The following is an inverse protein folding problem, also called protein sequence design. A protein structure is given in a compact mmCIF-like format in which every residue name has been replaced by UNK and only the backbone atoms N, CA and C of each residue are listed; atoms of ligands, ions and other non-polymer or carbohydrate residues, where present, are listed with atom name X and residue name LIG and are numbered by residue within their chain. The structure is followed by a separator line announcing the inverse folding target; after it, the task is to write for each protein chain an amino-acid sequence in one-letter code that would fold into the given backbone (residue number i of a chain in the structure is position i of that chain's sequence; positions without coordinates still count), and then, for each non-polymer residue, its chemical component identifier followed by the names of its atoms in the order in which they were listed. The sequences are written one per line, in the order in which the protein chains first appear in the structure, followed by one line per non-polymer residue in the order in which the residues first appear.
data_IF_579378066812
#
_entry.id   IF_579378066812
#
_cell.length_a   1.000
_cell.length_b   1.000
_cell.length_c   1.000
_cell.angle_alpha   90.00
_cell.angle_beta   90.00
_cell.angle_gamma   90.00
#
_symmetry.space_group_name_H-M   'P 1'
#
loop_
_entity.id
_entity.type
_entity.pdbx_description
1 polymer ?
#
# COMPACT_ATOMS: atom_id res chain seq x y z
N UNK A 1 8.34 52.64 28.02
CA UNK A 1 7.55 53.01 26.75
C UNK A 1 8.06 52.68 25.56
N UNK A 2 7.92 52.16 24.76
CA UNK A 2 6.32 51.01 23.98
C UNK A 2 7.54 50.14 23.04
N UNK A 3 7.03 49.12 23.56
CA UNK A 3 7.64 47.59 23.44
C UNK A 3 6.23 47.45 22.07
N UNK A 4 6.89 47.27 20.57
CA UNK A 4 6.15 47.40 19.25
C UNK A 4 4.91 46.03 19.64
N UNK A 5 3.97 46.06 19.22
CA UNK A 5 3.03 44.75 19.44
C UNK A 5 3.64 43.72 18.63
N UNK A 6 3.74 42.72 18.68
CA UNK A 6 3.27 41.42 18.39
C UNK A 6 2.18 41.25 17.68
N UNK A 7 1.84 41.58 16.88
CA UNK A 7 0.07 41.70 16.14
C UNK A 7 0.18 39.99 15.58
N UNK A 8 0.72 39.05 16.52
CA UNK A 8 -0.45 37.69 16.78
C UNK A 8 -1.33 37.47 16.09
N UNK A 9 -2.08 37.80 14.92
CA UNK A 9 -3.64 37.38 15.00
C UNK A 9 -3.80 35.90 14.97
N UNK A 10 -3.82 35.92 16.28
CA UNK A 10 -4.65 34.52 16.73
C UNK A 10 -6.60 34.71 16.95
N UNK A 11 -7.05 34.10 15.63
CA UNK A 11 -8.27 34.02 15.17
C UNK A 11 -8.42 33.85 13.98
N UNK A 12 -8.81 31.70 13.91
CA UNK A 12 -9.40 31.46 13.42
C UNK A 12 -9.87 29.89 13.70
N UNK A 13 -10.69 29.80 15.39
CA UNK A 13 -11.07 28.59 15.56
C UNK A 13 -12.18 28.04 14.58
N UNK A 14 -11.66 27.60 13.44
CA UNK A 14 -13.32 26.77 12.26
C UNK A 14 -13.84 25.98 13.26
N UNK A 15 -14.67 26.27 14.55
CA UNK A 15 -15.76 24.79 15.13
C UNK A 15 -16.92 24.76 13.74
N UNK A 16 -16.34 24.00 12.76
CA UNK A 16 -17.36 23.42 12.24
C UNK A 16 -18.37 22.15 13.27
N UNK A 17 -19.20 23.24 13.78
CA UNK A 17 -20.27 22.19 14.65
C UNK A 17 -21.58 23.09 14.23
N UNK A 18 -22.43 22.20 13.65
CA UNK A 18 -22.79 20.91 13.22
C UNK A 18 -24.30 21.34 12.21
N UNK A 19 -24.95 20.29 12.22
CA UNK A 19 -25.53 19.00 12.71
C UNK A 19 -25.71 18.33 11.18
N UNK A 20 -26.05 16.74 11.47
CA UNK A 20 -27.05 15.84 10.98
C UNK A 20 -26.79 14.69 10.01
N UNK A 21 -26.70 13.79 10.09
CA UNK A 21 -26.46 12.75 9.07
C UNK A 21 -25.52 12.25 8.31
N UNK A 22 -25.62 10.75 8.48
CA UNK A 22 -24.87 10.51 6.88
C UNK A 22 -25.74 10.83 5.87
N UNK A 23 -25.73 11.05 4.57
CA UNK A 23 -26.26 10.96 3.41
C UNK A 23 -26.01 11.04 2.26
N UNK A 24 -24.92 10.01 1.67
CA UNK A 24 -24.70 10.29 0.17
C UNK A 24 -24.18 8.26 0.46
N UNK A 25 -23.18 7.96 1.30
CA UNK A 25 -22.70 6.60 1.38
C UNK A 25 -22.06 6.68 0.11
N UNK A 26 -21.14 7.82 -0.63
CA UNK A 26 -20.57 7.92 -1.44
C UNK A 26 -19.66 8.97 -1.98
N UNK A 27 -18.84 9.69 -0.35
CA UNK A 27 -18.02 10.76 -0.34
C UNK A 27 -16.81 9.97 0.29
N UNK A 28 -15.43 10.26 -0.18
CA UNK A 28 -14.32 9.49 0.50
C UNK A 28 -13.76 11.16 0.77
N UNK A 29 -13.05 11.31 2.26
CA UNK A 29 -12.51 12.26 2.27
C UNK A 29 -10.86 11.75 2.60
N UNK A 30 -10.00 12.87 2.27
CA UNK A 30 -8.98 12.62 2.45
C UNK A 30 -7.90 14.15 3.49
N UNK A 31 -6.98 13.66 3.99
CA UNK A 31 -6.26 14.85 4.24
C UNK A 31 -4.53 14.39 3.54
N UNK A 32 -4.13 15.84 3.04
CA UNK A 32 -2.87 15.49 2.48
C UNK A 32 -1.86 17.05 2.79
N UNK A 33 -1.34 17.18 3.61
CA UNK A 33 0.07 17.67 3.60
C UNK A 33 0.85 17.50 2.94
N UNK A 34 1.65 19.32 2.10
CA UNK A 34 2.39 19.61 1.21
C UNK A 34 3.34 20.32 2.02
N UNK A 35 4.66 20.20 0.96
CA UNK A 35 5.83 21.08 0.80
C UNK A 35 5.77 21.66 -0.29
N UNK A 36 5.33 23.02 -0.95
CA UNK A 36 4.90 23.83 -1.79
C UNK A 36 4.08 22.72 -2.57
N UNK A 37 4.42 22.62 -4.28
CA UNK A 37 3.42 22.05 -4.42
C UNK A 37 3.40 20.46 -4.54
N UNK A 38 4.09 20.04 -3.75
CA UNK A 38 4.32 18.17 -3.23
C UNK A 38 3.55 17.35 -2.09
N UNK A 39 2.84 16.98 -2.58
CA UNK A 39 2.89 16.18 -1.36
C UNK A 39 3.47 15.36 -0.73
N UNK A 40 3.48 15.44 0.51
CA UNK A 40 4.68 14.48 1.41
C UNK A 40 4.11 14.06 2.38
N UNK A 41 2.82 13.97 2.70
CA UNK A 41 1.83 13.00 3.60
C UNK A 41 0.76 12.94 3.14
N UNK A 42 -0.08 12.02 4.04
CA UNK A 42 -1.66 12.13 3.50
C UNK A 42 -2.49 10.80 4.08
N UNK A 43 -3.20 11.39 4.36
CA UNK A 43 -4.51 10.15 5.25
C UNK A 43 -5.85 9.98 4.00
N UNK A 44 -6.10 8.86 4.06
CA UNK A 44 -7.24 8.45 3.44
C UNK A 44 -8.03 7.88 4.44
N UNK A 45 -9.51 8.11 4.67
CA UNK A 45 -10.43 8.17 5.28
C UNK A 45 -11.30 6.48 4.34
N UNK A 46 -11.70 5.69 5.00
CA UNK A 46 -12.64 4.37 4.08
C UNK A 46 -14.44 5.67 3.81
N UNK A 47 -15.24 5.03 2.89
CA UNK A 47 -15.80 5.83 2.39
C UNK A 47 -17.21 5.42 3.14
N UNK A 48 -17.48 6.95 3.41
CA UNK A 48 -18.94 7.24 3.93
C UNK A 48 -18.00 7.58 5.62
N UNK A 49 -16.70 7.47 5.36
CA UNK A 49 -16.06 8.04 7.36
C UNK A 49 -16.74 9.41 7.76
N UNK A 50 -16.81 9.74 9.20
CA UNK A 50 -17.21 10.75 9.61
C UNK A 50 -15.83 11.37 10.26
N UNK A 51 -15.31 12.05 9.71
CA UNK A 51 -13.98 13.24 10.16
C UNK A 51 -14.19 14.02 10.77
N UNK A 52 -14.36 14.51 11.94
CA UNK A 52 -14.20 15.91 12.44
C UNK A 52 -12.42 16.41 12.54
N UNK A 53 -12.16 17.70 11.96
CA UNK A 53 -11.33 18.39 11.95
C UNK A 53 -11.55 19.68 12.73
N UNK A 54 -10.61 20.38 13.20
CA UNK A 54 -9.60 21.60 13.93
C UNK A 54 -8.85 21.83 13.34
N UNK A 55 -8.14 23.05 13.17
CA UNK A 55 -7.12 23.30 12.67
C UNK A 55 -7.18 25.00 12.92
N UNK A 56 -6.19 25.55 13.66
CA UNK A 56 -5.55 26.80 13.81
C UNK A 56 -4.79 26.90 12.11
N UNK A 57 -4.61 28.16 11.19
CA UNK A 57 -3.04 28.60 10.70
C UNK A 57 -3.78 29.78 10.11
N UNK A 58 -2.61 30.54 9.31
CA UNK A 58 -2.47 32.22 9.13
C UNK A 58 -3.95 32.35 8.31
N UNK A 59 -3.65 31.32 7.31
CA UNK A 59 -4.59 31.64 6.33
C UNK A 59 -5.35 30.27 6.11
N UNK A 60 -6.77 30.41 6.21
CA UNK A 60 -7.82 29.01 5.53
C UNK A 60 -8.30 29.52 4.28
N UNK A 61 -8.76 28.84 3.10
CA UNK A 61 -9.49 29.04 2.34
C UNK A 61 -10.50 27.88 2.41
N UNK A 62 -11.30 27.91 1.97
CA UNK A 62 -12.37 26.90 1.84
C UNK A 62 -13.43 27.08 0.72
N UNK A 63 -13.65 25.75 0.38
CA UNK A 63 -14.64 25.62 -1.05
C UNK A 63 -15.74 24.55 -0.35
N UNK A 64 -16.71 24.14 -1.17
CA UNK A 64 -18.17 23.00 -0.99
C UNK A 64 -17.00 21.62 -0.38
N UNK A 65 -16.02 21.19 -1.31
CA UNK A 65 -15.57 20.08 -1.12
C UNK A 65 -13.72 19.97 -0.41
N UNK A 66 -13.45 21.18 -0.36
CA UNK A 66 -12.24 21.15 0.07
C UNK A 66 -11.58 22.27 1.02
N UNK A 67 -11.06 22.34 2.11
CA UNK A 67 -10.27 23.23 3.16
C UNK A 67 -8.61 22.95 2.96
N UNK A 68 -8.62 24.05 2.59
CA UNK A 68 -7.05 24.28 2.41
C UNK A 68 -6.67 25.49 3.67
N UNK A 69 -5.88 24.79 5.01
CA UNK A 69 -4.85 25.56 6.05
C UNK A 69 -3.43 26.03 5.44
N UNK A 70 -2.95 27.43 5.38
CA UNK A 70 -1.81 27.47 5.05
C UNK A 70 -0.79 28.63 6.15
N UNK A 71 0.26 27.86 6.75
CA UNK A 71 1.33 28.74 7.12
C UNK A 71 0.85 28.56 8.65
N UNK A 72 1.89 28.24 9.72
CA UNK A 72 2.10 27.35 10.65
C UNK A 72 0.91 26.92 11.41
N UNK A 73 0.36 25.57 10.23
CA UNK A 73 -0.83 24.58 10.40
C UNK A 73 -0.75 23.95 11.92
N UNK A 74 -1.52 24.05 12.53
CA UNK A 74 -1.63 23.13 13.59
C UNK A 74 -3.26 22.35 13.62
N UNK A 75 -3.27 21.11 13.46
CA UNK A 75 -4.51 20.19 12.95
C UNK A 75 -4.83 19.27 14.09
N UNK A 76 -6.16 19.11 14.70
CA UNK A 76 -6.16 17.84 15.22
C UNK A 76 -7.90 17.52 14.38
N UNK A 77 -7.40 16.21 14.30
CA UNK A 77 -8.67 15.51 13.52
C UNK A 77 -8.70 14.05 14.16
N UNK A 78 -10.40 13.88 14.33
CA UNK A 78 -10.61 12.80 15.19
C UNK A 78 -11.43 11.51 14.44
N UNK A 79 -10.62 10.67 13.64
CA UNK A 79 -11.35 9.67 13.06
C UNK A 79 -12.28 8.88 14.24
N UNK A 80 -13.57 8.12 13.22
CA UNK A 80 -14.34 7.18 14.19
C UNK A 80 -13.53 5.63 14.99
N UNK A 81 -14.23 5.99 16.45
CA UNK A 81 -13.24 5.05 17.35
C UNK A 81 -11.93 5.49 17.27
N UNK A 82 -10.97 6.27 17.32
CA UNK A 82 -9.93 6.31 17.10
C UNK A 82 -9.30 7.55 17.74
N UNK A 83 -8.06 7.71 18.59
CA UNK A 83 -7.19 8.73 19.21
C UNK A 83 -7.26 9.84 17.85
N UNK A 84 -7.32 11.08 18.47
CA UNK A 84 -7.25 12.05 17.95
C UNK A 84 -5.61 12.47 17.44
N UNK A 85 -5.62 12.49 16.15
CA UNK A 85 -4.59 12.83 15.88
C UNK A 85 -3.87 13.79 15.29
N UNK A 86 -2.95 14.55 16.02
CA UNK A 86 -2.39 16.04 15.64
C UNK A 86 -1.29 16.27 14.58
N UNK A 87 -1.58 17.09 13.96
CA UNK A 87 -1.02 17.48 12.34
C UNK A 87 -0.24 18.78 12.51
N UNK A 88 0.92 19.26 12.36
CA UNK A 88 1.93 20.27 11.87
C UNK A 88 2.05 20.29 10.73
N UNK A 89 2.41 21.28 9.84
CA UNK A 89 2.87 21.76 8.85
C UNK A 89 2.56 23.16 8.36
N UNK A 90 3.27 23.38 6.73
CA UNK A 90 3.32 24.55 6.04
C UNK A 90 1.85 24.95 5.53
N UNK A 91 1.36 23.28 4.59
CA UNK A 91 0.11 23.76 4.35
C UNK A 91 -0.24 22.46 4.24
N UNK A 92 -1.99 22.36 5.06
CA UNK A 92 -2.42 21.06 4.69
C UNK A 92 -4.19 20.91 4.28
N UNK A 93 -4.29 20.01 3.62
CA UNK A 93 -5.59 20.45 2.53
C UNK A 93 -6.73 19.12 3.19
N UNK A 94 -7.76 19.36 3.39
CA UNK A 94 -8.86 18.17 3.94
C UNK A 94 -9.73 18.04 2.58
N UNK A 95 -9.83 17.45 1.60
CA UNK A 95 -10.83 16.85 0.57
C UNK A 95 -12.30 15.98 0.79
N UNK A 96 -13.05 16.26 0.35
CA UNK A 96 -14.22 15.62 0.51
C UNK A 96 -14.54 15.41 -0.87
N UNK A 97 -14.63 14.44 -1.65
CA UNK A 97 -14.60 14.04 -2.69
C UNK A 97 -15.80 12.99 -3.13
N UNK A 98 -17.08 13.52 -3.50
CA UNK A 98 -18.04 12.45 -3.66
C UNK A 98 -17.67 11.70 -5.13
N UNK A 99 -17.78 10.29 -4.63
CA UNK A 99 -17.66 9.13 -5.70
C UNK A 99 -18.69 8.74 -5.87
N UNK A 100 -18.58 7.69 -7.00
CA UNK A 100 -19.71 7.51 -7.85
C UNK A 100 -20.45 6.27 -6.94
N UNK A 101 -21.87 6.04 -7.37
CA UNK A 101 -22.28 4.63 -6.66
C UNK A 101 -21.89 3.27 -7.04
N UNK A 102 -20.92 3.41 -8.25
CA UNK A 102 -20.61 1.96 -8.66
C UNK A 102 -19.00 2.14 -8.45
N UNK A 103 -18.65 3.07 -7.75
CA UNK A 103 -17.13 3.09 -7.45
C UNK A 103 -17.00 2.75 -6.03
N UNK A 104 -18.32 2.74 -5.26
CA UNK A 104 -18.79 2.63 -3.26
C UNK A 104 -19.23 1.12 -3.84
N UNK A 105 -19.95 0.56 -4.65
CA UNK A 105 -20.26 -0.77 -4.75
C UNK A 105 -19.07 -1.62 -4.76
N UNK A 106 -17.96 -1.09 -5.94
CA UNK A 106 -17.18 -1.67 -6.21
C UNK A 106 -15.87 -2.25 -5.07
N UNK A 107 -15.99 -1.14 -4.11
CA UNK A 107 -15.13 -1.00 -2.91
C UNK A 107 -15.96 -2.04 -1.87
N UNK A 108 -17.25 -1.75 -1.79
CA UNK A 108 -18.01 -2.66 -0.74
C UNK A 108 -17.90 -4.12 -1.30
N UNK A 109 -17.82 -4.55 -2.54
CA UNK A 109 -17.68 -5.86 -2.88
C UNK A 109 -15.99 -6.31 -3.04
N UNK A 110 -14.98 -5.75 -3.17
CA UNK A 110 -13.44 -6.12 -2.66
C UNK A 110 -13.86 -6.12 -0.93
N UNK A 111 -14.26 -5.10 -0.06
CA UNK A 111 -14.70 -5.49 1.50
C UNK A 111 -15.17 -6.72 2.02
N UNK A 112 -16.33 -7.39 1.14
CA UNK A 112 -17.03 -8.50 1.13
C UNK A 112 -16.49 -9.78 0.77
N UNK A 113 -15.07 -9.69 -0.27
CA UNK A 113 -14.44 -10.97 -0.31
C UNK A 113 -13.65 -11.73 0.64
N UNK A 114 -13.17 -10.26 1.91
CA UNK A 114 -12.05 -10.68 2.20
C UNK A 114 -12.74 -11.79 3.37
N UNK A 115 -13.16 -11.95 3.62
CA UNK A 115 -13.95 -12.82 5.11
C UNK A 115 -13.95 -14.72 3.92
N UNK A 116 -14.89 -14.30 2.74
CA UNK A 116 -14.91 -15.71 2.01
C UNK A 116 -13.29 -16.02 1.56
N UNK A 117 -12.42 -15.46 0.91
CA UNK A 117 -10.87 -15.61 0.58
C UNK A 117 -10.43 -16.28 1.61
N UNK A 118 -10.31 -16.44 2.94
CA UNK A 118 -9.87 -17.15 3.67
C UNK A 118 -11.11 -18.10 4.76
N UNK A 119 -11.91 -18.36 3.93
CA UNK A 119 -12.97 -18.98 4.68
C UNK A 119 -12.16 -20.05 5.13
N UNK A 120 -11.95 -21.36 4.24
CA UNK A 120 -11.00 -22.52 4.44
C UNK A 120 -9.99 -23.12 5.33
N UNK A 121 -9.07 -21.70 4.27
CA UNK A 121 -7.63 -21.86 4.31
C UNK A 121 -7.28 -21.02 5.85
N UNK A 122 -7.96 -20.53 6.46
CA UNK A 122 -7.82 -19.52 7.42
C UNK A 122 -8.34 -20.06 8.74
N UNK A 123 -9.22 -21.42 8.76
CA UNK A 123 -9.69 -22.38 10.12
C UNK A 123 -8.34 -23.41 10.50
N UNK A 124 -7.47 -23.56 9.41
CA UNK A 124 -6.74 -24.88 10.10
C UNK A 124 -5.53 -24.47 10.91
N UNK A 125 -5.61 -24.48 12.19
CA UNK A 125 -4.89 -24.28 12.83
C UNK A 125 -3.11 -25.40 12.29
N UNK A 126 -3.27 -26.17 11.38
CA UNK A 126 -2.56 -26.78 10.70
C UNK A 126 -2.18 -26.78 9.88
N UNK A 127 -2.69 -26.14 8.80
CA UNK A 127 -2.65 -25.25 7.66
C UNK A 127 -3.52 -26.56 6.47
N UNK A 128 -3.92 -28.09 7.09
CA UNK A 128 -4.69 -29.00 5.59
C UNK A 128 -6.05 -28.50 5.91
N UNK A 129 -6.12 -29.00 4.74
CA UNK A 129 -7.37 -28.68 3.97
C UNK A 129 -8.22 -29.78 3.34
N UNK A 130 -9.30 -30.75 3.62
CA UNK A 130 -9.68 -31.90 3.01
C UNK A 130 -9.76 -31.73 1.47
N UNK A 131 -9.80 -32.65 0.90
CA UNK A 131 -10.48 -31.85 -0.67
C UNK A 131 -11.90 -31.25 -1.21
N UNK A 132 -12.30 -31.83 -0.27
CA UNK A 132 -13.94 -31.24 0.13
C UNK A 132 -13.74 -29.45 0.12
N UNK A 133 -13.21 -29.16 1.00
CA UNK A 133 -12.83 -28.07 1.56
C UNK A 133 -12.09 -27.04 0.53
N UNK A 134 -10.90 -27.56 -0.31
CA UNK A 134 -10.04 -26.70 -1.10
C UNK A 134 -10.79 -26.84 -2.10
N UNK A 135 -11.84 -27.65 -2.88
CA UNK A 135 -12.97 -27.60 -3.64
C UNK A 135 -13.72 -25.90 -3.18
N UNK A 136 -14.52 -26.23 -2.33
CA UNK A 136 -15.49 -25.03 -1.99
C UNK A 136 -14.22 -23.85 -1.75
N UNK A 137 -13.25 -23.81 -1.18
CA UNK A 137 -12.33 -22.70 -1.59
C UNK A 137 -11.95 -21.95 -3.07
N UNK A 138 -11.47 -23.45 -3.58
CA UNK A 138 -11.46 -22.84 -5.31
C UNK A 138 -12.70 -22.17 -5.91
N UNK A 139 -14.15 -22.79 -5.27
CA UNK A 139 -15.15 -22.09 -5.75
C UNK A 139 -15.23 -20.88 -5.63
N UNK A 140 -15.00 -20.31 -4.49
CA UNK A 140 -15.00 -19.10 -3.96
C UNK A 140 -13.82 -18.10 -4.54
N UNK A 141 -12.59 -18.51 -4.82
CA UNK A 141 -11.25 -18.21 -5.26
C UNK A 141 -11.63 -17.50 -7.21
N UNK A 142 -12.31 -18.27 -7.64
CA UNK A 142 -12.84 -18.29 -8.77
C UNK A 142 -13.54 -17.33 -8.95
N UNK A 143 -14.69 -17.04 -8.04
CA UNK A 143 -15.81 -15.97 -7.79
C UNK A 143 -15.25 -14.68 -7.59
N UNK A 144 -14.52 -14.35 -6.92
CA UNK A 144 -13.77 -13.67 -5.46
C UNK A 144 -13.05 -13.12 -7.44
N UNK A 145 -12.09 -13.98 -7.73
CA UNK A 145 -10.73 -13.10 -8.88
C UNK A 145 -12.04 -12.88 -10.02
N UNK A 146 -13.02 -13.69 -10.48
CA UNK A 146 -13.98 -13.13 -11.26
C UNK A 146 -14.60 -11.25 -11.29
N UNK A 147 -14.83 -10.93 -10.00
CA UNK A 147 -15.41 -10.00 -9.74
C UNK A 147 -14.58 -8.72 -9.65
N UNK A 148 -13.45 -9.26 -8.97
CA UNK A 148 -12.01 -8.67 -8.92
C UNK A 148 -11.39 -7.78 -10.45
N UNK A 149 -11.65 -9.33 -11.00
CA UNK A 149 -10.84 -8.71 -12.72
C UNK A 149 -11.86 -7.77 -13.35
N UNK A 150 -13.39 -7.31 -13.12
CA UNK A 150 -14.41 -6.29 -13.87
C UNK A 150 -13.74 -5.39 -12.97
N UNK A 151 -13.62 -5.07 -11.57
CA UNK A 151 -13.07 -4.03 -10.71
C UNK A 151 -11.59 -3.59 -11.70
N UNK A 152 -10.78 -4.39 -11.65
CA UNK A 152 -9.27 -4.28 -12.08
C UNK A 152 -9.72 -3.17 -13.97
N UNK A 153 -10.25 -4.39 -14.80
CA UNK A 153 -9.91 -3.93 -15.86
C UNK A 153 -11.07 -2.50 -16.27
N UNK A 154 -11.82 -2.08 -15.07
CA UNK A 154 -12.96 -1.11 -15.12
C UNK A 154 -12.04 0.43 -14.51
N UNK A 155 -11.54 0.18 -13.29
CA UNK A 155 -10.74 1.18 -12.55
C UNK A 155 -9.07 1.12 -12.50
N UNK A 156 -8.43 0.28 -13.29
CA UNK A 156 -7.16 -0.10 -12.78
C UNK A 156 -6.88 -0.99 -11.70
N UNK A 157 -6.11 -0.91 -10.81
CA UNK A 157 -5.37 -1.49 -9.94
C UNK A 157 -6.42 -0.88 -8.56
N UNK A 158 -7.43 -1.55 -7.52
CA UNK A 158 -7.74 -0.85 -6.47
C UNK A 158 -7.37 -0.90 -5.24
N UNK A 159 -5.87 0.42 -5.59
CA UNK A 159 -5.28 0.76 -4.78
C UNK A 159 -5.69 1.66 -3.37
N UNK A 160 -4.95 1.47 -2.21
CA UNK A 160 -4.70 2.64 -1.51
C UNK A 160 -6.07 3.65 -1.54
N UNK A 161 -5.72 4.14 -2.34
CA UNK A 161 -6.33 5.63 -2.87
C UNK A 161 -7.68 5.26 -3.08
N UNK A 162 -8.01 4.14 -3.63
CA UNK A 162 -9.77 3.70 -4.39
C UNK A 162 -10.33 3.08 -3.79
N UNK A 163 -9.29 2.03 -2.83
CA UNK A 163 -9.87 0.80 -2.10
C UNK A 163 -9.69 0.95 -0.53
N UNK A 164 -8.77 1.71 -0.17
CA UNK A 164 -8.27 2.13 1.35
C UNK A 164 -7.87 0.12 1.72
N UNK A 165 -7.96 0.50 3.22
CA UNK A 165 -7.46 -0.88 3.72
C UNK A 165 -8.11 -1.94 2.76
N UNK A 166 -9.02 -1.88 1.81
CA UNK A 166 -9.40 -3.68 1.14
C UNK A 166 -8.38 -3.46 -0.44
N UNK A 167 -7.85 -2.60 -0.22
CA UNK A 167 -6.55 -3.10 -1.25
C UNK A 167 -6.30 -3.99 -1.19
N UNK A 168 -5.90 -4.50 0.41
CA UNK A 168 -5.04 -5.81 0.56
C UNK A 168 -5.87 -6.62 0.79
N UNK A 169 -7.06 -7.01 0.30
CA UNK A 169 -7.96 -7.93 0.09
C UNK A 169 -7.89 -7.83 -1.41
N UNK A 170 -7.91 -6.93 -2.28
CA UNK A 170 -7.51 -7.48 -3.74
C UNK A 170 -6.62 -8.12 -4.36
N UNK A 171 -5.04 -7.58 -3.25
CA UNK A 171 -3.89 -8.21 -3.40
C UNK A 171 -4.22 -9.81 -3.18
N UNK A 172 -4.95 -10.21 -1.74
CA UNK A 172 -5.32 -11.82 -1.65
C UNK A 172 -5.92 -12.44 -2.63
N UNK A 173 -6.95 -11.75 -2.96
CA UNK A 173 -7.84 -12.86 -4.14
C UNK A 173 -6.75 -13.12 -5.37
N UNK A 174 -6.12 -11.71 -6.04
CA UNK A 174 -5.20 -12.05 -6.78
C UNK A 174 -4.08 -12.74 -6.45
N UNK A 175 -3.68 -12.84 -5.14
CA UNK A 175 -2.89 -14.31 -5.08
C UNK A 175 -2.90 -15.49 -4.98
N UNK A 176 -4.34 -15.78 -4.35
CA UNK A 176 -5.03 -17.26 -4.32
C UNK A 176 -5.55 -17.64 -5.62
N UNK A 177 -5.65 -16.28 -6.89
CA UNK A 177 -6.28 -16.69 -8.11
C UNK A 177 -5.48 -17.49 -8.71
N UNK A 178 -5.93 -18.14 -9.98
CA UNK A 178 -5.27 -18.75 -10.80
C UNK A 178 -3.84 -18.00 -11.62
N UNK A 179 -3.13 -19.08 -12.19
CA UNK A 179 -1.80 -19.02 -12.83
C UNK A 179 -2.09 -17.73 -13.75
N UNK A 180 -2.75 -17.78 -14.80
CA UNK A 180 -3.16 -16.77 -15.69
C UNK A 180 -3.63 -15.44 -15.47
N UNK A 181 -4.55 -15.46 -14.45
CA UNK A 181 -4.80 -14.08 -13.62
C UNK A 181 -4.18 -13.03 -13.06
N UNK A 182 -3.26 -14.45 -12.41
CA UNK A 182 -1.93 -13.65 -11.00
C UNK A 182 -1.03 -13.08 -12.63
N UNK A 183 -0.65 -13.51 -13.69
CA UNK A 183 0.17 -13.23 -14.74
C UNK A 183 -0.41 -11.95 -15.46
N UNK A 184 -1.74 -12.19 -15.42
CA UNK A 184 -2.34 -10.66 -16.32
C UNK A 184 -2.67 -9.61 -15.43
N UNK A 185 -2.65 -9.05 -14.22
CA UNK A 185 -2.49 -8.38 -13.21
C UNK A 185 -1.46 -7.83 -12.63
N UNK A 186 -0.94 -8.98 -12.92
CA UNK A 186 0.86 -8.28 -12.38
C UNK A 186 1.28 -6.94 -12.70
N UNK A 187 1.16 -6.59 -13.51
CA UNK A 187 1.82 -5.25 -13.92
C UNK A 187 0.78 -3.67 -13.71
N UNK A 188 -0.29 -3.99 -13.21
CA UNK A 188 -1.05 -3.19 -12.38
C UNK A 188 -0.92 -3.27 -11.37
N UNK A 189 -0.79 -4.22 -10.31
CA UNK A 189 -0.06 -3.95 -9.31
C UNK A 189 1.22 -3.39 -9.01
N UNK A 190 2.05 -3.89 -10.04
CA UNK A 190 3.61 -3.33 -10.01
C UNK A 190 3.40 -1.74 -10.43
N UNK A 191 2.64 -1.34 -11.56
CA UNK A 191 2.31 -0.06 -11.22
C UNK A 191 1.94 0.86 -10.18
N UNK A 192 1.26 -0.03 -8.83
CA UNK A 192 0.52 0.52 -8.42
C UNK A 192 1.27 0.72 -7.40
N UNK A 193 2.43 0.01 -6.88
CA UNK A 193 3.83 -0.29 -5.84
C UNK A 193 4.33 0.95 -6.63
N UNK A 194 4.57 1.19 -7.43
CA UNK A 194 5.18 2.61 -8.36
C UNK A 194 4.83 3.75 -7.61
N UNK A 195 3.94 4.23 -7.70
CA UNK A 195 2.98 4.70 -7.31
C UNK A 195 2.78 5.11 -5.68
N UNK A 196 3.22 4.28 -4.85
CA UNK A 196 2.68 4.07 -3.67
C UNK A 196 1.58 3.83 -3.06
N UNK A 197 0.85 2.89 -3.62
CA UNK A 197 -0.69 2.84 -4.18
C UNK A 197 -0.73 1.33 -3.85
N UNK A 198 -0.03 0.75 -3.71
CA UNK A 198 0.33 -0.89 -3.26
C UNK A 198 1.27 -1.19 -2.30
N UNK A 199 1.24 -2.25 -1.39
CA UNK A 199 2.73 -2.58 -0.19
C UNK A 199 3.53 -3.42 -1.48
N UNK A 200 4.08 -2.86 -1.07
CA UNK A 200 5.93 -3.85 -1.89
C UNK A 200 5.76 -4.68 -1.71
N UNK A 201 5.49 -5.37 -0.53
CA UNK A 201 5.53 -6.93 0.21
C UNK A 201 4.06 -7.76 -0.72
N UNK A 202 3.24 -6.85 -1.54
CA UNK A 202 2.52 -7.56 -2.10
C UNK A 202 2.75 -7.85 -3.16
N UNK A 203 3.67 -6.68 -3.98
CA UNK A 203 4.36 -7.05 -5.67
C UNK A 203 5.26 -8.28 -5.16
N UNK A 204 6.06 -8.30 -4.16
CA UNK A 204 7.44 -9.30 -4.08
C UNK A 204 6.47 -10.94 -4.20
N UNK A 205 5.73 -11.14 -3.26
CA UNK A 205 4.91 -12.06 -3.06
C UNK A 205 4.44 -12.68 -4.13
N UNK A 206 3.50 -11.97 -5.11
CA UNK A 206 3.24 -12.04 -6.61
C UNK A 206 4.13 -12.95 -7.69
N UNK A 207 5.35 -11.54 -7.36
CA UNK A 207 5.98 -11.82 -8.39
C UNK A 207 6.96 -13.08 -8.37
N UNK A 208 7.65 -12.95 -7.72
CA UNK A 208 8.53 -14.48 -6.86
C UNK A 208 7.71 -15.62 -6.72
N UNK A 209 6.57 -15.96 -6.99
CA UNK A 209 5.30 -17.03 -6.73
C UNK A 209 5.50 -17.28 -8.33
N UNK A 210 5.15 -16.39 -8.63
CA UNK A 210 4.93 -16.55 -10.68
C UNK A 210 6.37 -16.94 -10.89
N UNK A 211 7.57 -16.36 -10.58
CA UNK A 211 9.05 -17.08 -11.24
C UNK A 211 9.14 -18.32 -10.54
N UNK A 212 9.01 -18.40 -9.56
CA UNK A 212 8.69 -19.97 -8.78
C UNK A 212 8.41 -21.45 -9.13
N UNK A 213 6.91 -20.87 -9.80
CA UNK A 213 5.99 -21.22 -10.27
C UNK A 213 6.57 -21.53 -11.83
N UNK A 214 7.09 -20.63 -12.20
CA UNK A 214 7.93 -20.91 -13.59
C UNK A 214 9.16 -21.67 -13.78
N UNK A 215 9.79 -22.01 -12.98
CA UNK A 215 11.30 -22.89 -12.12
C UNK A 215 12.33 -22.02 -12.48
N UNK A 216 11.91 -20.22 -12.24
CA UNK A 216 13.18 -19.20 -12.25
C UNK A 216 12.90 -18.77 -10.81
N UNK A 217 14.88 -18.40 -11.03
CA UNK A 217 15.10 -17.69 -9.64
C UNK A 217 14.22 -16.72 -9.39
N UNK A 218 13.52 -15.89 -7.92
CA UNK A 218 13.18 -15.25 -7.29
C UNK A 218 13.89 -13.48 -7.55
N UNK A 219 13.12 -12.89 -7.79
CA UNK A 219 13.63 -11.44 -7.44
C UNK A 219 13.76 -10.80 -6.38
N UNK A 220 12.82 -10.80 -5.30
CA UNK A 220 12.87 -9.85 -3.95
C UNK A 220 13.24 -11.56 -2.88
N UNK A 221 13.24 -12.58 -2.52
CA UNK A 221 13.75 -13.58 -2.03
C UNK A 221 12.01 -13.79 -1.14
N UNK A 222 10.97 -13.92 -1.45
CA UNK A 222 9.80 -14.23 -0.59
C UNK A 222 9.05 -15.57 -0.48
N UNK A 223 9.67 -16.36 -1.55
CA UNK A 223 9.34 -17.86 -1.36
C UNK A 223 10.25 -18.83 -0.70
N UNK A 224 9.58 -19.78 0.14
CA UNK A 224 10.30 -20.47 0.44
C UNK A 224 10.33 -21.90 0.39
N UNK A 225 11.03 -22.71 0.20
CA UNK A 225 10.59 -24.39 0.20
C UNK A 225 10.64 -25.01 1.59
N UNK A 226 9.56 -25.90 2.04
CA UNK A 226 9.87 -26.41 2.80
C UNK A 226 10.52 -27.92 2.82
N UNK A 227 11.15 -28.44 4.08
CA UNK A 227 11.95 -29.49 3.90
C UNK A 227 13.54 -29.68 2.68
N UNK A 228 14.16 -28.99 3.84
CA UNK A 228 14.72 -28.16 4.43
C UNK A 228 13.82 -26.82 4.32
N UNK A 229 13.12 -25.97 5.29
CA UNK A 229 12.98 -24.97 5.13
C UNK A 229 14.11 -24.01 4.25
N UNK A 230 14.38 -23.47 3.67
CA UNK A 230 15.20 -22.06 2.87
C UNK A 230 14.08 -21.76 1.67
N UNK A 231 14.94 -20.01 1.76
CA UNK A 231 14.64 -19.48 0.34
C UNK A 231 15.20 -20.45 -1.07
N UNK A 232 13.73 -20.48 -2.30
CA UNK A 232 14.07 -20.64 -3.41
C UNK A 232 14.90 -19.70 -4.24
N UNK A 233 15.65 -20.69 -5.22
CA UNK A 233 16.97 -19.69 -5.87
C UNK A 233 16.52 -18.16 -5.87
N UNK A 234 17.42 -16.84 -5.54
CA UNK A 234 17.06 -15.70 -6.03
C UNK A 234 18.43 -15.34 -6.79
N UNK A 235 17.49 -14.73 -8.01
CA UNK A 235 18.35 -13.75 -8.80
C UNK A 235 19.59 -12.74 -8.33
N UNK A 236 20.88 -12.88 -8.71
CA UNK A 236 21.66 -12.23 -8.18
C UNK A 236 21.61 -11.44 -6.82
N UNK A 237 22.01 -12.76 -5.57
CA UNK A 237 21.64 -12.72 -4.46
C UNK A 237 22.55 -11.01 -4.13
N UNK A 238 24.13 -10.96 -4.53
CA UNK A 238 24.37 -9.95 -3.87
C UNK A 238 23.51 -8.31 -4.00
N UNK A 239 22.69 -8.53 -4.71
CA UNK A 239 21.77 -7.37 -4.87
C UNK A 239 20.39 -7.36 -4.30
N UNK A 240 19.97 -8.26 -4.01
CA UNK A 240 18.77 -8.75 -3.54
C UNK A 240 18.36 -7.35 -2.17
N UNK A 241 18.83 -6.76 -1.76
CA UNK A 241 18.92 -5.61 -0.85
C UNK A 241 18.70 -4.10 -1.39
N UNK A 242 19.11 -4.27 -2.32
CA UNK A 242 19.04 -2.85 -3.42
C UNK A 242 17.67 -3.19 -3.84
N UNK A 243 17.18 -4.28 -4.66
CA UNK A 243 15.41 -4.50 -4.88
C UNK A 243 14.61 -4.32 -3.97
N UNK A 244 15.36 -5.40 -2.88
CA UNK A 244 14.23 -4.81 -1.48
C UNK A 244 13.87 -3.84 -1.27
N UNK A 245 14.87 -2.64 -0.94
CA UNK A 245 15.03 -1.30 -0.38
C UNK A 245 14.22 -0.44 -1.52
N UNK A 246 14.18 -0.52 -3.36
CA UNK A 246 13.37 -0.01 -3.85
C UNK A 246 12.13 -0.21 -4.01
N UNK A 247 11.44 -1.11 -2.98
CA UNK A 247 9.70 -1.59 -3.20
C UNK A 247 9.38 -1.23 -1.66
N UNK A 248 10.80 -0.72 -0.43
CA UNK A 248 10.56 -0.26 0.76
C UNK A 248 10.34 -1.37 1.36
N UNK A 249 10.82 -2.68 0.67
CA UNK A 249 11.27 -3.96 1.91
C UNK A 249 12.44 -3.85 2.66
N UNK A 250 12.04 -4.71 4.01
CA UNK A 250 13.22 -4.54 5.12
C UNK A 250 14.15 -5.31 4.12
N UNK A 251 16.07 -5.47 4.67
CA UNK A 251 16.72 -6.61 4.02
C UNK A 251 16.71 -7.89 4.12
N UNK A 252 16.90 -8.90 3.29
CA UNK A 252 16.34 -10.34 3.39
C UNK A 252 16.99 -10.97 4.92
N UNK A 253 17.61 -10.63 4.82
CA UNK A 253 18.71 -11.40 6.52
C UNK A 253 17.82 -10.95 7.76
N UNK A 254 16.57 -9.94 7.62
CA UNK A 254 15.44 -9.01 8.85
C UNK A 254 14.79 -10.17 8.41
N UNK A 255 14.14 -9.96 7.24
CA UNK A 255 13.15 -11.07 6.97
C UNK A 255 13.22 -12.51 6.76
N UNK A 256 14.14 -13.44 6.82
CA UNK A 256 14.60 -14.38 7.33
C UNK A 256 14.16 -15.16 8.68
N UNK A 257 14.75 -14.14 9.50
CA UNK A 257 14.80 -14.19 10.87
C UNK A 257 13.14 -14.57 11.29
N UNK A 258 11.80 -14.29 10.85
CA UNK A 258 10.90 -14.37 10.92
C UNK A 258 10.53 -16.27 10.81
N UNK A 259 11.74 -16.71 10.23
CA UNK A 259 11.24 -18.18 9.72
C UNK A 259 12.20 -18.51 10.87
N UNK A 260 13.28 -18.09 11.54
CA UNK A 260 14.26 -19.13 12.77
C UNK A 260 16.11 -19.30 11.59
N UNK A 261 15.70 -18.52 10.39
CA UNK A 261 17.12 -18.52 9.44
C UNK A 261 17.91 -17.89 9.66
N UNK A 262 19.05 -17.90 9.16
CA UNK A 262 20.14 -16.84 9.17
C UNK A 262 20.49 -17.09 7.88
N UNK A 263 20.62 -15.46 7.05
CA UNK A 263 20.66 -15.77 5.53
C UNK A 263 21.64 -14.60 5.31
N UNK A 264 22.84 -15.04 3.90
CA UNK A 264 24.09 -14.00 4.01
C UNK A 264 23.97 -13.90 2.69
N UNK A 265 23.81 -13.04 1.82
CA UNK A 265 23.94 -12.48 0.87
C UNK A 265 25.21 -13.03 0.07
N UNK A 266 25.54 -14.09 -1.09
CA UNK A 266 26.30 -14.21 -1.78
C UNK A 266 27.37 -12.66 -2.30
N UNK A 267 28.26 -12.92 -2.02
CA UNK A 267 29.44 -11.81 -2.04
C UNK A 267 29.40 -11.28 -3.57
N UNK A 268 28.78 -10.23 -4.32
CA UNK A 268 28.81 -10.23 -5.84
C UNK A 268 30.60 -10.85 -6.19
N UNK A 269 30.43 -11.47 -7.02
CA UNK A 269 31.62 -11.77 -7.76
C UNK A 269 32.11 -10.57 -8.79
N UNK A 270 33.03 -10.02 -8.24
CA UNK A 270 33.93 -9.06 -9.20
C UNK A 270 34.31 -9.18 -10.02
N UNK A 271 33.35 -9.03 -11.36
CA UNK A 271 33.91 -8.35 -12.50
C UNK A 271 35.22 -8.05 -13.20
N UNK A 272 36.17 -9.38 -12.99
CA UNK A 272 37.43 -9.24 -13.19
C UNK A 272 37.81 -9.19 -14.54
N UNK A 273 37.96 -7.62 -15.10
CA UNK A 273 38.31 -6.82 -15.77
C UNK A 273 39.97 -7.28 -15.30
N UNK A 274 40.66 -7.83 -15.69
CA UNK A 274 41.97 -7.82 -16.21
C UNK A 274 42.21 -6.17 -16.96
N UNK A 275 43.13 -5.66 -16.42
CA UNK A 275 43.85 -4.93 -16.53
C UNK A 275 44.95 -5.19 -17.30
N UNK A 276 45.05 -5.81 -19.02
CA UNK A 276 46.73 -5.99 -18.94
C UNK A 276 46.89 -4.95 -19.51
N UNK A 277 48.20 -4.80 -18.40
CA UNK A 277 49.21 -4.00 -18.71
C UNK A 277 50.16 -4.25 -19.92
N UNK A 278 49.74 -3.22 -21.17
CA UNK A 278 50.79 -3.43 -22.16
C UNK A 278 52.10 -2.59 -21.87
N UNK A 279 53.08 -3.61 -21.21
CA UNK A 279 54.36 -3.37 -21.35
C UNK A 279 54.49 -2.40 -22.67
N UNK A 280 55.26 -1.74 -22.53
CA UNK A 280 55.99 -0.52 -24.01
C UNK A 280 57.41 -0.80 -23.91
N UNK A 281 58.00 -2.48 -24.54
CA UNK A 281 59.28 -2.16 -24.41
C UNK A 281 59.49 -1.05 -25.67
N UNK A 282 60.51 -0.10 -25.48
CA UNK A 282 60.91 0.99 -26.64
C UNK A 282 62.51 0.07 -26.12
N UNK A 283 62.77 0.22 -27.47
CA UNK A 283 64.39 0.17 -28.28
C UNK A 283 64.21 1.40 -28.82
#
# INVERSE_FOLDING_TARGET
MTLRPHHLLLAALACLAAPSYADDGQTQVTISVYNGSKPVAGLIFPIGAKVNLSAAANHVDSSENKIRFTGNVQGRFTPPAEQAIVLFGEEVVLSREAISAERAKAVRDIEAMAGPDQLYRGRSETGDLSPEEWKQQTAIDVANMKRLAEIIDAYGWPGLRFAGAASQTAFLVLQHADHASQRKYLPQLHDAVQRHDALGSALALLEDRLLVADGKPQRYGSQLSTNPLRFDPIEDEARVDERRRSIGLEPLADYAKRFGLSYAPEKAKESGVAHQKLATDAD
#
